data_IF_721517451034
#
_entry.id   IF_721517451034
#
_cell.length_a   1.000
_cell.length_b   1.000
_cell.length_c   1.000
_cell.angle_alpha   90.00
_cell.angle_beta   90.00
_cell.angle_gamma   90.00
#
_symmetry.space_group_name_H-M   'P 1'
#
loop_
_entity.id
_entity.type
_entity.pdbx_description
1 polymer ?
#
# COMPACT_ATOMS: atom_id res chain seq x y z
N UNK A 1 -11.60 -22.96 21.31
CA UNK A 1 -12.56 -22.42 20.64
C UNK A 1 -12.76 -20.65 19.79
N UNK A 2 -12.43 -21.38 18.64
CA UNK A 2 -12.17 -19.41 17.67
C UNK A 2 -13.01 -18.90 17.32
N UNK A 3 -12.99 -17.74 18.22
CA UNK A 3 -14.18 -16.61 17.90
C UNK A 3 -13.81 -15.78 16.53
N UNK A 4 -14.23 -16.55 15.42
CA UNK A 4 -14.58 -15.72 14.31
C UNK A 4 -15.47 -14.64 14.15
N UNK A 5 -15.18 -13.49 14.23
CA UNK A 5 -16.04 -12.04 14.33
C UNK A 5 -15.72 -11.76 12.78
N UNK A 6 -16.87 -12.46 12.20
CA UNK A 6 -17.30 -12.13 10.74
C UNK A 6 -18.19 -11.65 10.39
N UNK A 7 -17.92 -9.81 10.19
CA UNK A 7 -18.81 -8.71 9.56
C UNK A 7 -19.18 -9.05 8.00
N UNK A 8 -20.16 -9.58 7.84
CA UNK A 8 -20.61 -10.30 6.43
C UNK A 8 -21.08 -9.31 5.73
N UNK A 9 -21.29 -7.61 6.39
CA UNK A 9 -21.76 -6.63 5.47
C UNK A 9 -20.56 -5.39 4.85
N UNK A 10 -20.41 -5.51 3.94
CA UNK A 10 -19.05 -4.59 3.05
C UNK A 10 -19.61 -3.18 3.76
N UNK A 11 -18.61 -2.51 4.82
CA UNK A 11 -18.38 -0.88 5.14
C UNK A 11 -18.05 -0.67 3.63
N UNK A 12 -18.61 0.92 3.59
CA UNK A 12 -18.57 2.04 3.21
C UNK A 12 -17.64 2.88 3.69
N UNK A 13 -16.21 2.82 2.72
CA UNK A 13 -15.39 3.78 2.92
C UNK A 13 -15.41 5.22 2.42
N UNK A 14 -15.47 6.25 2.93
CA UNK A 14 -15.43 7.15 3.03
C UNK A 14 -14.25 7.76 2.10
N UNK A 15 -13.94 8.64 1.13
CA UNK A 15 -12.85 8.53 0.17
C UNK A 15 -11.63 9.59 1.30
N UNK A 16 -12.44 10.42 2.15
CA UNK A 16 -11.44 11.23 2.49
C UNK A 16 -10.93 10.37 4.16
N UNK A 17 -11.55 9.17 4.93
CA UNK A 17 -11.10 8.46 5.65
C UNK A 17 -10.38 7.11 5.40
N UNK A 18 -9.94 6.78 4.05
CA UNK A 18 -9.05 5.55 4.10
C UNK A 18 -7.91 6.63 3.82
N UNK A 19 -6.70 6.23 4.71
CA UNK A 19 -5.31 6.52 4.79
C UNK A 19 -4.58 5.03 5.45
N UNK A 20 -3.24 4.90 4.34
CA UNK A 20 -1.87 4.10 4.62
C UNK A 20 -0.66 4.80 4.30
N UNK A 21 0.35 5.19 5.75
CA UNK A 21 0.68 5.60 5.97
C UNK A 21 1.89 4.74 6.67
N UNK A 22 3.42 4.76 6.46
CA UNK A 22 4.43 4.01 6.94
C UNK A 22 5.01 5.09 8.01
N UNK A 23 4.88 4.27 9.04
CA UNK A 23 5.38 4.73 10.34
C UNK A 23 6.92 4.87 10.55
N UNK A 24 8.16 3.91 9.86
CA UNK A 24 9.13 3.67 9.73
C UNK A 24 9.49 2.48 8.82
N UNK A 25 10.51 2.62 7.88
CA UNK A 25 11.39 1.33 7.26
C UNK A 25 12.77 1.12 8.12
N UNK A 26 13.09 0.05 8.73
CA UNK A 26 14.38 0.42 8.63
C UNK A 26 15.06 -1.16 8.70
N UNK A 27 15.91 -1.96 8.33
CA UNK A 27 16.60 -3.25 8.68
C UNK A 27 15.87 -4.10 8.09
N UNK A 28 15.33 -4.43 7.12
CA UNK A 28 14.41 -4.88 7.04
C UNK A 28 12.72 -5.10 7.51
N UNK A 29 12.84 -4.01 8.04
CA UNK A 29 11.06 -4.04 8.95
C UNK A 29 10.67 -2.95 8.31
N UNK A 30 9.32 -2.84 8.06
CA UNK A 30 8.26 -1.49 7.64
C UNK A 30 6.93 -1.44 8.68
N UNK A 31 6.82 -0.76 9.13
CA UNK A 31 5.24 -0.57 10.66
C UNK A 31 3.97 0.51 9.41
N UNK A 32 3.58 -0.20 9.21
CA UNK A 32 2.52 0.44 8.60
C UNK A 32 1.17 0.20 8.99
N UNK A 33 0.37 1.49 8.69
CA UNK A 33 -0.83 2.21 9.70
C UNK A 33 -1.61 1.92 8.02
N UNK A 34 -2.63 0.98 8.67
CA UNK A 34 -4.05 1.41 7.80
C UNK A 34 -4.95 1.95 8.23
N UNK A 35 -5.74 3.14 7.47
CA UNK A 35 -6.61 3.69 8.69
C UNK A 35 -8.34 3.42 7.31
N UNK A 36 -8.91 2.76 7.68
CA UNK A 36 -10.64 2.57 7.40
C UNK A 36 -11.63 2.85 8.49
N UNK A 37 -11.97 4.40 7.73
CA UNK A 37 -12.78 5.17 8.63
C UNK A 37 -12.49 5.73 9.75
N UNK A 38 -12.44 5.16 11.05
CA UNK A 38 -12.42 5.28 12.54
C UNK A 38 -11.99 3.88 13.01
N UNK A 39 -11.34 3.56 11.89
CA UNK A 39 -10.98 1.64 12.00
C UNK A 39 -9.06 1.51 12.00
N UNK A 40 -8.50 1.31 12.47
CA UNK A 40 -6.84 1.59 12.27
C UNK A 40 -6.60 0.16 12.58
N UNK A 41 -5.19 -0.25 11.08
CA UNK A 41 -4.65 -1.32 12.07
C UNK A 41 -3.25 -0.74 11.78
N UNK A 42 -2.33 -1.10 12.69
CA UNK A 42 -0.94 -0.79 13.05
C UNK A 42 -0.56 -2.12 13.01
N UNK A 43 0.53 -2.73 11.41
CA UNK A 43 0.92 -3.78 11.25
C UNK A 43 2.98 -3.85 10.96
N UNK A 44 3.53 -4.89 11.84
CA UNK A 44 4.95 -4.58 11.13
C UNK A 44 5.13 -5.79 10.66
N UNK A 45 5.51 -5.56 8.96
CA UNK A 45 6.09 -6.44 8.38
C UNK A 45 7.52 -6.69 8.21
N UNK A 46 7.65 -8.02 8.20
CA UNK A 46 9.07 -8.10 7.66
C UNK A 46 9.49 -8.31 6.38
N UNK A 47 10.38 -7.01 5.65
CA UNK A 47 9.97 -7.18 4.22
C UNK A 47 11.38 -7.88 3.91
N UNK A 48 12.10 -8.94 4.63
CA UNK A 48 12.77 -10.30 3.97
C UNK A 48 11.79 -11.65 3.51
N UNK A 49 10.52 -11.63 3.72
CA UNK A 49 9.77 -12.66 3.62
C UNK A 49 9.19 -12.27 2.20
N UNK A 50 8.58 -10.93 1.81
CA UNK A 50 7.75 -11.08 1.13
C UNK A 50 7.90 -9.31 0.63
N UNK A 51 7.47 -8.80 -0.51
CA UNK A 51 7.81 -7.20 -1.02
C UNK A 51 6.27 -6.58 -0.73
N UNK A 52 5.68 -6.41 0.48
CA UNK A 52 4.44 -5.85 0.43
C UNK A 52 4.34 -4.54 -0.11
N UNK A 53 5.12 -3.64 -0.11
CA UNK A 53 4.85 -2.39 -1.41
C UNK A 53 4.91 -2.78 -2.67
N UNK A 54 5.61 -3.93 -3.14
CA UNK A 54 5.83 -3.99 -4.79
C UNK A 54 4.51 -4.59 -4.77
N UNK A 55 4.07 -5.16 -4.14
CA UNK A 55 2.62 -6.06 -4.32
C UNK A 55 1.60 -5.37 -4.14
N UNK A 56 1.33 -4.14 -3.32
CA UNK A 56 0.01 -3.42 -3.24
C UNK A 56 0.19 -2.40 -4.69
N UNK A 57 2.07 -1.66 -5.25
CA UNK A 57 1.71 -1.38 -6.14
C UNK A 57 1.13 -2.18 -7.57
N UNK A 58 1.51 -3.50 -7.53
CA UNK A 58 1.60 -4.54 -8.66
C UNK A 58 0.27 -4.43 -9.07
N UNK A 59 -0.52 -4.75 -7.31
CA UNK A 59 -2.49 -5.01 -7.34
C UNK A 59 -2.75 -3.49 -7.43
N UNK A 60 -2.67 -2.67 -7.91
CA UNK A 60 -3.36 -1.61 -8.10
C UNK A 60 -3.30 -1.30 -9.45
N UNK A 61 -1.95 -1.27 -10.45
CA UNK A 61 -1.80 -1.86 -11.65
C UNK A 61 -2.32 -2.80 -12.08
N UNK A 62 -2.77 -4.14 -11.75
CA UNK A 62 -3.46 -4.83 -12.19
C UNK A 62 -5.05 -4.69 -12.22
N UNK A 63 -5.68 -3.93 -11.31
CA UNK A 63 -7.05 -3.70 -10.87
C UNK A 63 -7.10 -2.77 -12.00
N UNK A 64 -6.50 -1.83 -12.48
CA UNK A 64 -6.23 -0.60 -13.44
C UNK A 64 -6.46 -1.22 -14.57
N UNK A 65 -5.53 -2.11 -14.82
CA UNK A 65 -5.22 -2.65 -15.99
C UNK A 65 -6.64 -3.90 -16.80
N UNK A 66 -6.57 -4.55 -15.74
CA UNK A 66 -8.01 -5.58 -15.86
C UNK A 66 -9.16 -5.27 -14.80
N UNK A 67 -10.16 -4.39 -15.56
CA UNK A 67 -11.71 -4.12 -14.93
C UNK A 67 -12.42 -5.46 -15.18
N UNK A 68 -12.12 -6.63 -14.60
CA UNK A 68 -12.81 -7.67 -14.58
C UNK A 68 -12.80 -8.23 -13.01
N UNK A 69 -14.54 -8.36 -12.64
CA UNK A 69 -14.83 -8.54 -11.30
C UNK A 69 -14.31 -9.52 -10.85
N UNK A 70 -14.07 -11.02 -11.70
CA UNK A 70 -13.09 -12.02 -11.50
C UNK A 70 -11.93 -12.12 -11.22
N UNK A 71 -11.50 -10.68 -11.56
CA UNK A 71 -9.80 -10.67 -11.10
C UNK A 71 -9.51 -10.09 -9.13
N UNK A 72 -9.28 -10.88 -8.55
CA UNK A 72 -9.05 -10.89 -7.09
C UNK A 72 -7.53 -11.00 -7.09
N UNK A 73 -6.96 -9.77 -6.43
CA UNK A 73 -5.15 -9.66 -6.04
C UNK A 73 -4.94 -9.87 -4.54
N UNK A 74 -4.00 -9.81 -4.13
CA UNK A 74 -3.88 -9.78 -2.79
C UNK A 74 -2.60 -9.23 -2.42
N UNK A 75 -2.36 -9.09 -1.38
CA UNK A 75 -1.10 -7.97 -0.71
C UNK A 75 -1.12 -9.12 0.05
N UNK A 76 -0.24 -9.26 0.93
CA UNK A 76 0.50 -9.90 2.30
C UNK A 76 1.47 -8.97 2.54
N UNK A 77 0.86 -8.77 4.05
CA UNK A 77 2.08 -8.14 5.14
C UNK A 77 2.40 -9.27 6.28
N UNK A 78 3.67 -9.47 6.45
CA UNK A 78 3.94 -10.73 6.87
C UNK A 78 5.26 -10.25 8.38
N UNK A 79 4.81 -11.04 9.27
CA UNK A 79 6.10 -11.10 10.17
C UNK A 79 6.25 -12.30 10.68
N UNK A 80 6.80 -13.22 11.80
CA UNK A 80 6.83 -14.12 12.32
C UNK A 80 5.54 -15.04 13.12
N UNK A 81 4.94 -13.68 13.42
CA UNK A 81 3.58 -14.39 14.18
C UNK A 81 2.37 -13.83 13.78
N UNK A 82 2.44 -13.16 12.47
CA UNK A 82 1.16 -12.21 12.28
C UNK A 82 1.38 -12.18 10.69
N UNK A 83 -0.29 -12.47 10.45
CA UNK A 83 -0.24 -12.04 8.64
C UNK A 83 -1.33 -11.44 8.64
N UNK A 84 -1.20 -10.30 7.40
CA UNK A 84 -2.37 -9.35 6.88
C UNK A 84 -2.15 -9.54 5.91
N UNK A 85 -3.77 -9.81 4.93
CA UNK A 85 -3.91 -9.91 3.60
C UNK A 85 -4.66 -8.74 3.58
N UNK A 86 -4.21 -8.54 2.25
CA UNK A 86 -5.36 -7.63 1.96
C UNK A 86 -6.19 -7.98 0.22
N UNK A 87 -7.23 -8.44 0.10
CA UNK A 87 -7.76 -8.89 -0.97
C UNK A 87 -8.54 -7.64 -1.62
N UNK A 88 -8.19 -7.39 -2.79
CA UNK A 88 -8.72 -6.88 -3.51
C UNK A 88 -9.70 -6.87 -4.68
N UNK A 89 -10.78 -6.63 -5.33
CA UNK A 89 -11.32 -7.05 -6.54
C UNK A 89 -12.40 -5.63 -6.78
N UNK A 90 -12.68 -5.90 -8.29
CA UNK A 90 -13.91 -4.99 -8.87
C UNK A 90 -15.59 -5.40 -7.54
N UNK A 91 -15.87 -4.19 -7.51
CA UNK A 91 -17.29 -4.14 -7.33
C UNK A 91 -17.94 -4.19 -8.51
N UNK A 92 -19.54 -4.94 -8.88
CA UNK A 92 -20.11 -4.84 -9.90
C UNK A 92 -20.23 -3.59 -10.55
N UNK A 93 -19.87 -2.48 -9.57
CA UNK A 93 -20.07 -1.14 -10.72
C UNK A 93 -18.65 -0.88 -11.24
N UNK A 94 -17.95 -1.22 -11.50
CA UNK A 94 -16.30 -1.20 -12.15
C UNK A 94 -15.95 0.21 -11.61
N UNK A 95 -16.11 0.87 -11.08
CA UNK A 95 -15.85 2.11 -10.31
C UNK A 95 -15.04 2.14 -8.73
N UNK A 96 -16.24 0.96 -8.02
CA UNK A 96 -15.86 0.75 -6.88
C UNK A 96 -14.55 -0.69 -6.30
N UNK A 97 -13.73 -0.62 -5.50
CA UNK A 97 -13.13 -2.06 -5.35
C UNK A 97 -13.97 -2.95 -3.76
N UNK A 98 -13.77 -3.80 -4.09
CA UNK A 98 -14.25 -4.74 -2.73
C UNK A 98 -13.08 -4.73 -1.95
N UNK A 99 -12.68 -4.85 -0.51
CA UNK A 99 -11.60 -4.52 -0.22
C UNK A 99 -12.03 -5.66 0.81
N UNK A 100 -11.20 -6.66 1.13
CA UNK A 100 -11.14 -7.76 2.34
C UNK A 100 -10.27 -8.04 2.87
N UNK A 101 -9.95 -7.25 4.53
CA UNK A 101 -8.71 -7.35 5.46
C UNK A 101 -8.91 -8.49 5.99
N UNK A 102 -8.12 -9.37 5.92
CA UNK A 102 -7.67 -10.66 6.79
C UNK A 102 -6.29 -10.51 7.92
N UNK A 103 -6.47 -10.66 9.18
CA UNK A 103 -5.52 -10.63 10.41
C UNK A 103 -5.46 -11.73 10.79
N UNK A 104 -4.13 -12.41 10.52
CA UNK A 104 -4.18 -13.55 11.04
C UNK A 104 -3.01 -13.87 12.03
N UNK A 105 -2.92 -14.19 13.04
CA UNK A 105 -2.41 -14.84 14.02
C UNK A 105 -2.05 -16.19 14.47
N UNK A 106 -0.48 -15.85 14.78
CA UNK A 106 -0.26 -17.96 14.92
C UNK A 106 -0.48 -18.05 15.78
N UNK A 107 -0.69 -19.68 16.35
CA UNK A 107 -0.40 -20.07 17.65
C UNK A 107 0.69 -19.71 18.38
N UNK A 108 0.87 -19.51 19.94
CA UNK A 108 1.92 -18.87 20.35
C UNK A 108 2.10 -19.70 21.77
N UNK A 109 3.27 -19.35 22.49
CA UNK A 109 3.28 -20.05 24.15
C UNK A 109 3.85 -18.69 24.32
N UNK A 110 3.44 -18.48 25.46
CA UNK A 110 4.47 -17.22 26.05
C UNK A 110 5.94 -17.78 27.54
N UNK A 111 6.13 -17.05 27.80
CA UNK A 111 6.90 -17.35 28.98
C UNK A 111 6.17 -17.75 30.24
N UNK A 112 5.19 -18.18 30.55
CA UNK A 112 4.70 -18.63 31.33
C UNK A 112 3.81 -20.31 31.03
N UNK A 113 4.25 -20.34 29.70
CA UNK A 113 3.80 -21.97 28.84
C UNK A 113 2.23 -21.57 28.41
N UNK A 114 1.79 -20.52 28.68
CA UNK A 114 0.11 -20.39 28.28
C UNK A 114 0.12 -20.26 26.75
N UNK A 115 -0.65 -21.35 26.49
CA UNK A 115 -1.16 -21.31 24.64
C UNK A 115 -2.15 -19.97 24.47
N UNK A 116 -1.67 -19.41 23.53
CA UNK A 116 -2.48 -18.30 22.89
C UNK A 116 -3.09 -18.96 21.46
N UNK A 117 -3.85 -19.24 21.35
CA UNK A 117 -4.13 -20.03 20.29
C UNK A 117 -4.43 -19.37 19.26
N UNK A 118 -4.30 -19.66 18.01
CA UNK A 118 -3.94 -18.96 16.32
C UNK A 118 -5.77 -18.67 16.16
N UNK A 119 -5.46 -17.33 16.00
CA UNK A 119 -6.94 -16.56 16.05
C UNK A 119 -7.02 -15.66 14.51
N UNK A 120 -8.12 -15.47 13.67
CA UNK A 120 -8.53 -14.78 12.30
C UNK A 120 -9.67 -13.69 12.78
N UNK A 121 -9.40 -12.36 12.29
CA UNK A 121 -10.00 -11.40 12.22
C UNK A 121 -10.44 -10.92 10.61
N UNK A 122 -11.71 -10.58 10.43
CA UNK A 122 -11.51 -10.44 9.03
C UNK A 122 -12.94 -9.25 9.14
N UNK A 123 -12.75 -8.17 7.95
CA UNK A 123 -13.58 -7.03 7.27
C UNK A 123 -13.50 -7.05 6.35
N UNK A 124 -14.65 -6.31 6.01
CA UNK A 124 -14.91 -6.06 4.25
C UNK A 124 -15.53 -4.84 3.95
N UNK A 125 -14.84 -4.00 3.28
CA UNK A 125 -15.06 -2.72 2.55
C UNK A 125 -15.10 -2.30 1.23
N UNK A 126 -16.02 -1.20 1.43
CA UNK A 126 -16.10 -1.26 -0.45
C UNK A 126 -15.28 0.75 -0.67
N UNK A 127 -15.04 0.82 -1.59
CA UNK A 127 -14.60 2.16 -1.47
C UNK A 127 -14.32 2.69 -2.67
N UNK A 128 -13.85 3.68 -3.37
CA UNK A 128 -13.76 4.23 -5.13
C UNK A 128 -12.33 3.90 -5.03
N UNK A 129 -11.90 3.21 -6.50
CA UNK A 129 -10.46 2.46 -6.66
C UNK A 129 -9.95 4.03 -7.25
N UNK A 130 -10.17 5.24 -7.44
CA UNK A 130 -9.07 6.02 -7.35
C UNK A 130 -9.00 6.49 -6.03
N UNK A 131 -9.76 6.47 -4.96
CA UNK A 131 -9.06 6.92 -3.94
C UNK A 131 -7.87 5.84 -3.21
N UNK A 132 -7.74 4.10 -3.05
CA UNK A 132 -6.78 3.32 -3.23
C UNK A 132 -6.15 3.93 -3.98
N UNK A 133 -6.17 3.99 -4.93
CA UNK A 133 -4.56 4.32 -6.34
C UNK A 133 -3.88 5.25 -5.96
N UNK A 134 -4.42 6.97 -5.48
CA UNK A 134 -4.10 8.11 -5.07
C UNK A 134 -3.37 7.74 -3.75
N UNK A 135 -3.87 6.90 -2.72
CA UNK A 135 -3.35 6.70 -1.30
C UNK A 135 -2.11 6.13 -1.33
N UNK A 136 -1.56 4.54 -2.64
CA UNK A 136 -0.86 4.33 -2.92
C UNK A 136 0.12 4.46 -3.57
N UNK A 137 -0.13 5.77 -4.30
CA UNK A 137 0.92 6.93 -4.62
C UNK A 137 1.82 7.64 -4.07
N UNK A 138 0.62 7.95 -3.15
CA UNK A 138 1.30 9.18 -2.14
C UNK A 138 1.69 8.51 -0.93
N UNK A 139 1.54 7.23 -0.67
CA UNK A 139 2.77 6.55 0.37
C UNK A 139 3.92 6.71 -0.67
N UNK A 140 3.74 5.86 -1.72
CA UNK A 140 5.08 5.88 -2.30
C UNK A 140 6.04 7.11 -2.34
N UNK A 141 5.18 8.23 -2.53
CA UNK A 141 5.91 9.62 -2.77
C UNK A 141 6.35 10.32 -1.42
N UNK A 142 5.58 9.90 -0.77
CA UNK A 142 6.11 10.31 0.73
C UNK A 142 7.53 9.30 1.04
N UNK A 143 7.35 7.62 0.86
CA UNK A 143 8.43 7.00 1.04
C UNK A 143 10.12 7.69 0.35
N UNK A 144 9.78 7.75 -0.54
CA UNK A 144 10.88 8.88 -1.56
C UNK A 144 11.35 9.69 -1.04
N UNK A 145 10.28 10.77 -0.70
CA UNK A 145 10.49 11.94 -0.60
C UNK A 145 11.80 12.06 0.98
N UNK A 146 10.99 10.92 2.17
CA UNK A 146 11.53 10.79 3.50
C UNK A 146 13.03 10.36 3.55
N UNK A 147 13.19 9.14 2.67
CA UNK A 147 14.79 8.69 2.94
C UNK A 147 15.48 8.47 1.67
N UNK A 148 14.84 8.91 0.37
CA UNK A 148 15.39 8.94 -0.94
C UNK A 148 15.51 7.25 -1.72
N UNK A 149 15.37 7.26 -2.78
CA UNK A 149 15.77 6.24 -3.56
C UNK A 149 16.79 5.00 -2.98
N UNK A 150 17.96 5.72 -2.94
CA UNK A 150 18.77 4.61 -1.40
C UNK A 150 18.65 3.92 -0.54
N UNK A 151 18.33 5.01 0.25
CA UNK A 151 17.70 5.23 1.71
C UNK A 151 16.11 4.26 1.89
N UNK A 152 15.10 4.24 0.95
CA UNK A 152 14.03 3.24 1.22
C UNK A 152 15.11 1.89 0.65
N UNK A 153 15.76 1.65 -0.77
CA UNK A 153 16.29 0.20 -0.41
C UNK A 153 16.89 -0.62 0.42
N UNK A 154 18.69 0.60 0.83
CA UNK A 154 18.90 -0.06 1.70
C UNK A 154 18.37 -0.15 3.39
N UNK A 155 16.87 0.30 3.39
CA UNK A 155 16.54 -0.22 4.79
C UNK A 155 15.50 -1.30 4.26
N UNK A 156 14.34 -1.61 3.41
CA UNK A 156 13.81 -2.84 3.00
C UNK A 156 14.46 -4.05 2.63
N UNK A 157 15.83 -4.32 2.95
CA UNK A 157 16.15 -5.48 3.50
C UNK A 157 16.81 -5.89 1.98
N UNK A 158 16.14 -7.09 1.19
CA UNK A 158 15.79 -7.73 -0.18
C UNK A 158 15.45 -6.92 -0.77
N UNK A 159 14.37 -6.40 -0.25
CA UNK A 159 13.19 -5.64 -1.67
C UNK A 159 14.36 -4.26 -2.18
N UNK A 160 13.49 -4.39 -3.23
CA UNK A 160 13.73 -2.87 -3.91
C UNK A 160 12.16 -1.60 -4.09
N UNK A 161 12.46 -0.91 -3.93
CA UNK A 161 10.96 0.13 -4.09
C UNK A 161 10.88 0.10 -5.44
N UNK A 162 9.72 -0.25 -5.48
CA UNK A 162 9.10 -0.69 -7.07
C UNK A 162 8.92 0.70 -7.79
N UNK A 163 10.00 1.05 -8.58
CA UNK A 163 10.52 2.13 -8.83
C UNK A 163 9.19 2.03 -10.32
N UNK A 164 9.20 1.34 -11.37
CA UNK A 164 8.46 0.89 -12.57
C UNK A 164 7.15 1.10 -12.18
N UNK A 165 6.78 0.24 -11.21
CA UNK A 165 5.11 -0.10 -11.20
C UNK A 165 4.72 1.87 -10.26
N UNK A 166 5.26 1.89 -9.28
CA UNK A 166 5.03 3.45 -9.29
C UNK A 166 5.30 4.83 -10.25
N UNK A 167 5.98 4.57 -11.01
CA UNK A 167 6.44 5.51 -12.22
C UNK A 167 5.16 5.12 -13.30
N UNK A 168 4.06 3.98 -13.42
CA UNK A 168 3.10 3.77 -14.59
C UNK A 168 2.16 3.96 -13.81
N UNK A 169 2.13 3.97 -12.61
CA UNK A 169 0.58 4.73 -11.69
C UNK A 169 0.95 6.09 -11.59
N UNK A 170 1.64 6.56 -11.53
CA UNK A 170 2.18 8.27 -12.22
C UNK A 170 1.72 8.65 -13.42
N UNK A 171 1.92 7.95 -14.71
CA UNK A 171 1.41 8.58 -15.90
C UNK A 171 0.03 8.00 -16.12
N UNK A 172 -0.53 7.83 -15.22
CA UNK A 172 -1.99 7.62 -15.55
C UNK A 172 -2.80 8.11 -14.52
N UNK A 173 -2.16 8.92 -13.37
CA UNK A 173 -2.84 9.69 -12.35
C UNK A 173 -2.59 11.27 -12.42
N UNK A 174 -1.59 11.83 -13.63
CA UNK A 174 -1.20 12.79 -13.58
C UNK A 174 -2.62 13.75 -14.53
N UNK A 175 -3.27 13.63 -14.98
CA UNK A 175 -4.74 14.18 -15.27
C UNK A 175 -5.68 14.50 -13.96
N UNK A 176 -5.47 13.32 -13.34
CA UNK A 176 -6.93 13.27 -11.83
C UNK A 176 -6.29 14.31 -11.10
N UNK A 177 -5.40 13.88 -10.46
CA UNK A 177 -4.96 14.87 -9.46
C UNK A 177 -4.50 16.46 -9.53
N UNK A 178 -4.28 16.86 -10.97
CA UNK A 178 -4.52 18.41 -10.85
C UNK A 178 -5.93 18.81 -11.05
N UNK A 179 -7.07 18.20 -10.60
CA UNK A 179 -8.30 18.32 -10.43
C UNK A 179 -8.97 18.24 -9.12
N UNK A 180 -7.85 17.60 -8.35
CA UNK A 180 -8.02 16.97 -7.01
C UNK A 180 -8.43 18.31 -5.69
N UNK A 181 -8.77 17.62 -5.14
CA UNK A 181 -9.00 18.49 -3.80
C UNK A 181 -8.12 18.52 -2.53
N UNK A 182 -8.45 19.50 -1.56
CA UNK A 182 -7.64 19.82 -0.40
C UNK A 182 -6.61 19.04 -0.19
N UNK A 183 -6.80 17.98 0.58
CA UNK A 183 -6.56 16.56 0.78
C UNK A 183 -5.35 16.29 0.09
N UNK A 184 -5.03 16.41 -1.06
CA UNK A 184 -4.01 16.43 -1.96
C UNK A 184 -3.02 17.31 -2.49
N UNK A 185 -3.37 18.80 -1.81
CA UNK A 185 -2.91 20.17 -2.32
C UNK A 185 -1.30 20.11 -2.16
N UNK A 186 -0.64 19.22 -0.70
CA UNK A 186 0.66 18.93 -0.93
C UNK A 186 1.37 17.86 -1.92
N UNK A 187 0.58 16.96 -2.94
CA UNK A 187 1.30 15.92 -3.75
C UNK A 187 1.16 17.14 -4.98
N UNK A 188 0.94 18.02 -4.94
CA UNK A 188 0.79 19.01 -6.08
C UNK A 188 1.90 19.61 -6.82
N UNK A 189 2.81 19.43 -5.78
CA UNK A 189 4.19 20.02 -6.07
C UNK A 189 4.75 18.68 -6.25
N UNK A 190 4.80 17.58 -5.45
CA UNK A 190 5.19 15.97 -5.92
C UNK A 190 4.59 15.86 -8.04
N UNK A 191 3.54 16.12 -8.17
CA UNK A 191 3.09 16.02 -9.38
C UNK A 191 4.20 16.84 -10.66
N UNK A 192 4.71 17.89 -10.07
CA UNK A 192 5.43 18.43 -10.71
C UNK A 192 6.62 17.70 -11.64
N UNK A 193 7.58 17.39 -9.71
CA UNK A 193 8.75 16.79 -9.78
C UNK A 193 8.07 15.11 -11.00
N UNK A 194 6.98 14.52 -10.46
CA UNK A 194 6.59 13.37 -11.12
C UNK A 194 6.70 13.59 -12.67
N UNK A 195 6.20 14.62 -12.95
CA UNK A 195 6.16 14.66 -15.02
C UNK A 195 7.22 15.20 -15.37
N UNK A 196 8.71 15.77 -14.30
CA UNK A 196 9.37 16.12 -14.70
C UNK A 196 10.16 14.37 -15.21
N UNK A 197 10.11 13.70 -13.62
CA UNK A 197 10.84 12.34 -13.87
C UNK A 197 9.68 11.43 -15.15
N UNK A 198 8.88 11.80 -15.28
CA UNK A 198 8.24 10.61 -16.65
C UNK A 198 8.85 11.14 -17.70
N UNK A 199 9.16 12.41 -17.92
CA UNK A 199 9.64 13.16 -19.27
C UNK A 199 11.11 13.11 -19.19
N UNK A 200 11.81 12.07 -18.57
CA UNK A 200 12.99 11.50 -18.60
C UNK A 200 13.28 10.15 -18.32
N UNK A 201 11.76 9.20 -18.36
CA UNK A 201 11.91 7.88 -18.55
C UNK A 201 12.86 7.16 -19.43
N UNK A 202 12.92 8.29 -20.80
CA UNK A 202 13.56 7.16 -21.69
C UNK A 202 15.11 7.59 -21.50
N UNK A 203 15.50 8.22 -20.66
CA UNK A 203 16.82 8.51 -20.63
C UNK A 203 17.34 7.79 -19.72
N UNK A 204 16.95 6.35 -19.56
CA UNK A 204 18.13 5.72 -18.67
C UNK A 204 17.65 5.59 -16.53
N UNK A 205 17.52 3.87 -16.53
CA UNK A 205 17.78 4.01 -14.99
C UNK A 205 18.28 4.50 -14.03
N UNK A 206 19.90 4.59 -14.63
CA UNK A 206 20.74 5.47 -13.84
C UNK A 206 20.21 7.22 -13.34
N UNK A 207 19.02 7.12 -14.02
CA UNK A 207 18.98 8.66 -13.67
C UNK A 207 18.26 8.94 -12.90
N UNK A 208 16.97 8.02 -12.70
CA UNK A 208 15.81 8.39 -11.81
C UNK A 208 16.66 7.79 -10.38
N UNK A 209 17.93 6.72 -10.51
CA UNK A 209 18.31 6.48 -9.14
C UNK A 209 19.22 7.71 -9.07
N UNK A 210 19.74 8.63 -9.57
CA UNK A 210 20.40 9.75 -9.23
C UNK A 210 19.95 10.62 -8.59
N UNK A 211 18.82 10.88 -9.50
CA UNK A 211 18.09 12.38 -9.14
C UNK A 211 16.58 12.21 -7.93
N UNK A 212 16.26 11.22 -7.68
CA UNK A 212 15.66 10.78 -6.63
C UNK A 212 15.89 11.00 -5.23
N UNK A 213 17.88 10.31 -4.96
CA UNK A 213 18.51 11.28 -3.74
C UNK A 213 18.44 12.67 -3.40
N UNK A 214 18.43 13.45 -4.83
CA UNK A 214 18.02 15.08 -5.28
C UNK A 214 17.16 15.29 -4.08
N UNK A 215 15.98 14.52 -4.73
CA UNK A 215 14.34 15.39 -4.08
C UNK A 215 14.16 14.90 -2.53
N UNK A 216 14.98 14.91 -1.71
CA UNK A 216 14.89 14.79 -0.40
C UNK A 216 15.27 15.85 1.01
N UNK A 217 15.84 16.70 -0.24
CA UNK A 217 16.14 18.04 0.49
C UNK A 217 15.55 19.19 -0.34
#
# INVERSE_FOLDING_TARGET
>A
MSKTKTGNTAIRIDTCKFDIKVKYIRYGWMRVNFKFNDFIIDFTADTSFNSPLADLVSAVLDLENYKDANNEVQVVFEDSLEKLYIDLSWASNNEDVNLQVTREYEETIDENNDIHPASKEQWNYIMAFGCLKVEVLYLCATLLRTYGFLGVNSNMGRDSFPIDGFLRLCQNQIHITEKGGSKYSDFYEDIKLLKKIISRMDETDDWCRREFPKIVL
#
